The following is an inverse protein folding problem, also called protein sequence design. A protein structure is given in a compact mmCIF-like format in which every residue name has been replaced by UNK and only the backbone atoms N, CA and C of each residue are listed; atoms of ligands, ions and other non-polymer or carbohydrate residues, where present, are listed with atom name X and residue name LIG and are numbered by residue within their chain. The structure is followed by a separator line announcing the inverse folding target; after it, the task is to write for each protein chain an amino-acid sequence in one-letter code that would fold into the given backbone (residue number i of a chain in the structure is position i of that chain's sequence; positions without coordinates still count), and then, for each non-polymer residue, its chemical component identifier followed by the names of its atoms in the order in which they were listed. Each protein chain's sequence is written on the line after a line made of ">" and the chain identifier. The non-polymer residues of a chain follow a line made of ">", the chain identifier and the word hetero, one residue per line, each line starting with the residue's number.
data_IF_842431770872
#
_entry.id   IF_842431770872
#
_cell.length_a   1.000
_cell.length_b   1.000
_cell.length_c   1.000
_cell.angle_alpha   90.00
_cell.angle_beta   90.00
_cell.angle_gamma   90.00
#
_symmetry.space_group_name_H-M   'P 1'
#
loop_
_entity.id
_entity.type
_entity.pdbx_description
1 polymer ?
#
# COMPACT_ATOMS: atom_id res chain seq x y z
N UNK A 1 19.79 -96.43 11.84
CA UNK A 1 18.77 -95.27 12.34
C UNK A 1 19.35 -94.22 12.72
N UNK A 2 20.36 -93.45 12.19
CA UNK A 2 19.51 -92.02 11.28
C UNK A 2 19.14 -91.43 12.21
N UNK A 3 18.98 -90.10 12.66
CA UNK A 3 18.36 -88.73 12.30
C UNK A 3 19.83 -87.54 11.95
N UNK A 4 19.86 -87.48 10.96
CA UNK A 4 20.80 -86.58 10.51
C UNK A 4 19.62 -84.75 10.72
N UNK A 5 20.19 -84.26 11.48
CA UNK A 5 19.54 -82.56 11.69
C UNK A 5 20.01 -82.01 9.99
N UNK A 6 19.08 -81.60 8.73
CA UNK A 6 19.27 -81.00 7.79
C UNK A 6 19.25 -79.02 8.47
N UNK A 7 20.22 -78.98 8.25
CA UNK A 7 19.87 -77.20 8.23
C UNK A 7 19.98 -76.79 6.96
N UNK A 8 18.55 -75.97 6.86
CA UNK A 8 18.68 -75.78 5.31
C UNK A 8 19.14 -73.97 5.25
N UNK A 9 20.27 -73.95 4.27
CA UNK A 9 21.00 -72.61 3.93
C UNK A 9 20.12 -71.83 3.26
N UNK A 10 19.12 -71.08 3.24
CA UNK A 10 18.40 -70.35 2.75
C UNK A 10 19.29 -68.87 2.35
N UNK A 11 19.91 -69.57 0.87
CA UNK A 11 20.56 -68.13 -0.10
C UNK A 11 19.84 -67.02 -0.20
N UNK A 12 19.75 -65.89 0.37
CA UNK A 12 19.31 -64.72 0.09
C UNK A 12 20.16 -63.88 -1.65
N UNK A 13 19.47 -64.18 -1.86
CA UNK A 13 20.08 -63.07 -2.87
C UNK A 13 19.85 -61.61 -2.76
N UNK A 14 20.99 -61.16 -2.87
CA UNK A 14 21.13 -59.76 -2.98
C UNK A 14 20.44 -59.30 -4.17
N UNK A 15 19.28 -58.89 -3.55
CA UNK A 15 18.70 -57.85 -4.44
C UNK A 15 19.54 -56.86 -4.19
N UNK A 16 20.13 -55.86 -5.35
CA UNK A 16 20.83 -54.85 -5.50
C UNK A 16 19.49 -53.94 -5.17
N UNK A 17 19.07 -53.34 -4.13
CA UNK A 17 18.44 -52.07 -3.89
C UNK A 17 19.06 -51.14 -5.44
N UNK A 18 18.23 -51.27 -6.01
CA UNK A 18 18.00 -50.18 -7.00
C UNK A 18 17.66 -48.77 -5.84
N UNK A 19 19.11 -47.99 -5.63
CA UNK A 19 19.18 -46.95 -5.31
C UNK A 19 17.48 -46.36 -6.46
N UNK A 20 17.24 -45.89 -5.46
CA UNK A 20 15.82 -45.05 -5.97
C UNK A 20 16.44 -43.66 -5.91
N UNK A 21 16.66 -43.09 -6.86
CA UNK A 21 17.43 -41.63 -7.13
C UNK A 21 16.37 -40.80 -6.67
N UNK A 22 16.36 -40.58 -5.43
CA UNK A 22 15.53 -39.78 -5.20
C UNK A 22 15.81 -38.10 -5.63
N UNK A 23 15.43 -38.14 -6.36
CA UNK A 23 15.44 -36.57 -7.38
C UNK A 23 15.43 -35.91 -6.72
N UNK A 24 16.05 -35.19 -6.38
CA UNK A 24 16.19 -33.85 -5.24
C UNK A 24 15.16 -32.66 -5.96
N UNK A 25 14.64 -31.85 -4.85
CA UNK A 25 14.13 -30.38 -6.04
C UNK A 25 15.31 -29.95 -6.42
N UNK A 26 16.65 -30.00 -5.71
CA UNK A 26 17.84 -29.71 -6.77
C UNK A 26 18.31 -30.11 -7.35
N UNK A 27 17.81 -30.85 -8.27
CA UNK A 27 18.13 -31.54 -9.55
C UNK A 27 17.03 -31.20 -10.68
N UNK A 28 16.67 -30.18 -10.45
CA UNK A 28 15.70 -29.76 -11.28
C UNK A 28 16.44 -28.62 -12.25
N UNK A 29 15.80 -28.23 -13.25
CA UNK A 29 16.34 -27.27 -13.93
C UNK A 29 16.54 -26.27 -13.99
N UNK A 30 17.10 -25.21 -13.78
CA UNK A 30 17.26 -23.79 -13.66
C UNK A 30 15.77 -23.07 -13.48
N UNK A 31 15.28 -22.92 -14.96
CA UNK A 31 14.17 -22.57 -15.09
C UNK A 31 12.98 -22.99 -14.47
N UNK A 32 12.93 -24.59 -14.15
CA UNK A 32 12.01 -25.78 -13.73
C UNK A 32 11.49 -24.40 -11.87
N UNK A 33 12.65 -24.26 -11.20
CA UNK A 33 12.78 -23.92 -9.98
C UNK A 33 12.50 -22.82 -9.93
N UNK A 34 13.00 -22.18 -10.73
CA UNK A 34 12.22 -20.23 -10.43
C UNK A 34 10.89 -20.35 -11.14
N UNK A 35 10.49 -21.37 -11.60
CA UNK A 35 8.74 -21.30 -12.10
C UNK A 35 8.40 -21.72 -10.30
N UNK A 36 9.01 -22.60 -9.79
CA UNK A 36 8.33 -23.17 -8.29
C UNK A 36 8.49 -21.53 -7.58
N UNK A 37 9.42 -20.91 -7.48
CA UNK A 37 9.65 -20.23 -6.15
C UNK A 37 9.13 -19.14 -6.43
N UNK A 38 8.19 -18.55 -7.87
CA UNK A 38 7.72 -17.66 -8.41
C UNK A 38 5.90 -17.91 -7.92
N UNK A 39 5.46 -19.28 -7.52
CA UNK A 39 4.59 -19.57 -7.04
C UNK A 39 4.43 -19.60 -5.79
N UNK A 40 5.35 -19.34 -5.03
CA UNK A 40 5.10 -19.84 -2.91
C UNK A 40 4.37 -18.88 -2.75
N UNK A 41 4.09 -18.72 -1.90
CA UNK A 41 3.54 -17.52 -1.10
C UNK A 41 4.58 -17.20 -0.83
N UNK A 42 4.79 -15.64 0.05
CA UNK A 42 5.55 -14.78 1.02
C UNK A 42 6.51 -15.89 2.40
N UNK A 43 5.78 -16.92 2.88
CA UNK A 43 5.79 -17.41 3.72
C UNK A 43 7.05 -18.70 3.83
N UNK A 44 6.32 -19.34 2.62
CA UNK A 44 6.91 -20.40 1.57
C UNK A 44 8.74 -19.69 1.17
N UNK A 45 8.25 -18.80 0.73
CA UNK A 45 9.73 -18.20 0.42
C UNK A 45 10.67 -17.95 1.00
N UNK A 46 10.16 -17.74 2.28
CA UNK A 46 11.09 -16.88 3.60
C UNK A 46 11.53 -18.40 4.40
N UNK A 47 10.70 -20.08 4.33
CA UNK A 47 11.12 -20.71 4.42
C UNK A 47 12.48 -21.25 3.74
N UNK A 48 11.76 -21.65 2.49
CA UNK A 48 12.73 -21.92 1.43
C UNK A 48 14.38 -21.18 1.60
N UNK A 49 14.10 -19.98 1.67
CA UNK A 49 15.78 -19.31 2.15
C UNK A 49 16.52 -19.90 3.04
N UNK A 50 15.60 -20.58 4.02
CA UNK A 50 16.19 -21.04 5.21
C UNK A 50 16.94 -22.44 5.04
N UNK A 51 16.83 -23.25 3.80
CA UNK A 51 17.39 -24.68 3.10
C UNK A 51 18.72 -24.79 3.04
N UNK A 52 19.13 -23.54 2.21
CA UNK A 52 20.45 -23.79 1.81
C UNK A 52 21.21 -22.60 1.17
N UNK A 53 22.27 -22.22 1.14
CA UNK A 53 22.82 -20.75 0.76
C UNK A 53 22.53 -20.10 -1.16
N UNK A 54 22.24 -21.63 -2.04
CA UNK A 54 21.34 -21.41 -3.25
C UNK A 54 20.37 -20.58 -3.20
N UNK A 55 19.12 -21.52 -2.45
CA UNK A 55 18.19 -21.00 -2.39
C UNK A 55 17.65 -20.22 -1.38
N UNK A 56 18.45 -19.60 -0.46
CA UNK A 56 18.31 -18.29 0.07
C UNK A 56 18.28 -16.98 -0.99
N UNK A 57 20.00 -17.30 -1.87
CA UNK A 57 20.18 -16.38 -2.66
C UNK A 57 18.76 -15.53 -3.68
N UNK A 58 18.09 -17.46 -4.22
CA UNK A 58 16.94 -16.99 -4.88
C UNK A 58 15.94 -16.60 -4.45
N UNK A 59 15.19 -16.77 -3.30
CA UNK A 59 13.95 -16.23 -2.70
C UNK A 59 14.39 -15.49 -2.16
N UNK A 60 15.53 -14.41 -1.53
CA UNK A 60 15.60 -13.18 -1.69
C UNK A 60 15.71 -12.18 -2.88
N UNK A 61 15.89 -12.92 -3.89
CA UNK A 61 15.61 -12.37 -5.55
C UNK A 61 14.25 -11.00 -5.40
N UNK A 62 14.71 -9.91 -5.31
CA UNK A 62 13.40 -9.46 -6.15
C UNK A 62 12.32 -9.11 -6.82
N UNK A 63 12.57 -10.15 -7.85
CA UNK A 63 11.96 -10.34 -8.99
C UNK A 63 10.51 -11.13 -8.27
N UNK A 64 11.24 -12.35 -7.17
CA UNK A 64 9.74 -12.43 -6.70
C UNK A 64 9.27 -12.20 -5.95
N UNK A 65 9.47 -10.52 -5.31
CA UNK A 65 9.16 -10.20 -4.40
C UNK A 65 7.96 -8.69 -5.17
N UNK A 66 8.59 -8.75 -6.17
CA UNK A 66 7.86 -7.41 -7.13
C UNK A 66 6.58 -7.96 -7.26
N UNK A 67 6.12 -9.09 -7.45
CA UNK A 67 4.92 -9.90 -8.19
C UNK A 67 4.01 -9.57 -7.03
N UNK A 68 4.67 -10.34 -5.52
CA UNK A 68 3.70 -10.46 -4.40
C UNK A 68 3.23 -8.75 -4.13
N UNK A 69 4.35 -7.90 -4.01
CA UNK A 69 3.86 -6.71 -3.87
C UNK A 69 2.97 -5.61 -4.59
N UNK A 70 2.81 -6.00 -6.33
CA UNK A 70 2.28 -5.53 -6.53
C UNK A 70 0.61 -6.07 -6.52
N UNK A 71 0.65 -7.48 -6.35
CA UNK A 71 -0.93 -8.39 -6.19
C UNK A 71 -1.24 -7.06 -5.04
N UNK A 72 -0.36 -7.65 -3.79
CA UNK A 72 -1.15 -7.44 -2.48
C UNK A 72 -1.11 -5.79 -1.78
N UNK A 73 -0.13 -5.49 -2.20
CA UNK A 73 0.10 -3.80 -1.77
C UNK A 73 0.22 -2.51 -3.30
N UNK A 74 -0.38 -2.96 -4.18
CA UNK A 74 -0.32 -2.33 -5.69
C UNK A 74 -1.10 -1.06 -5.80
N UNK A 75 -2.39 -1.19 -4.36
CA UNK A 75 -3.61 -0.42 -4.68
C UNK A 75 -3.48 0.86 -4.06
N UNK A 76 -2.87 0.60 -2.21
CA UNK A 76 -2.37 1.17 -1.27
C UNK A 76 -0.77 2.20 -1.73
N UNK A 77 0.13 1.67 -2.11
CA UNK A 77 1.29 2.10 -2.44
C UNK A 77 1.71 2.89 -3.90
N UNK A 78 1.64 3.74 -3.12
CA UNK A 78 1.96 5.42 -4.04
C UNK A 78 3.40 5.71 -4.21
N UNK A 79 3.93 6.66 -5.51
CA UNK A 79 5.28 6.99 -5.15
C UNK A 79 5.64 7.79 -3.98
N UNK A 80 4.62 7.98 -3.24
CA UNK A 80 4.99 8.93 -1.66
C UNK A 80 5.49 8.04 -0.88
N UNK A 81 4.90 6.78 -1.29
CA UNK A 81 5.43 5.73 -0.12
C UNK A 81 6.37 4.68 -0.04
N UNK A 82 6.34 4.83 -1.46
CA UNK A 82 8.30 4.63 -2.25
C UNK A 82 9.20 5.94 -1.60
N UNK A 83 8.51 6.80 -1.41
CA UNK A 83 9.98 8.20 -0.83
C UNK A 83 10.05 7.70 0.79
N UNK A 84 8.62 7.37 1.37
CA UNK A 84 9.00 7.07 2.85
C UNK A 84 9.95 6.07 3.16
N UNK A 85 9.85 5.20 2.48
CA UNK A 85 10.51 4.23 2.35
C UNK A 85 11.73 3.99 2.13
N UNK A 86 12.34 5.13 1.15
CA UNK A 86 13.84 5.45 1.18
C UNK A 86 14.22 6.06 2.31
N UNK A 87 13.09 7.48 2.82
CA UNK A 87 13.88 7.91 3.68
C UNK A 87 13.82 7.43 5.07
N UNK A 88 13.00 6.07 5.36
CA UNK A 88 12.64 5.07 6.10
C UNK A 88 14.03 4.45 6.64
N UNK A 89 14.90 4.21 4.90
CA UNK A 89 16.28 3.24 5.20
C UNK A 89 17.72 3.91 5.46
N UNK A 90 17.31 5.48 4.84
CA UNK A 90 18.34 6.18 4.56
C UNK A 90 18.96 6.89 6.48
N UNK A 91 17.80 6.96 6.57
CA UNK A 91 17.48 7.26 8.80
C UNK A 91 18.27 6.17 9.10
N UNK A 92 18.26 4.77 9.08
CA UNK A 92 18.32 4.03 9.60
C UNK A 92 20.11 3.46 9.40
N UNK A 93 20.54 3.61 7.94
CA UNK A 93 21.74 3.71 7.79
C UNK A 93 22.73 4.76 8.68
N UNK A 94 22.19 6.12 8.49
CA UNK A 94 23.11 6.78 9.45
C UNK A 94 23.13 6.26 10.35
N UNK A 95 22.08 6.20 11.64
CA UNK A 95 21.45 5.51 12.86
C UNK A 95 22.98 4.67 13.08
N UNK A 96 23.23 4.19 11.94
CA UNK A 96 24.11 2.66 12.21
C UNK A 96 25.81 2.82 11.58
N UNK A 97 25.90 4.43 11.36
CA UNK A 97 27.31 4.78 11.26
C UNK A 97 27.67 5.99 12.39
N UNK A 98 27.11 6.30 13.20
CA UNK A 98 27.30 7.02 14.11
C UNK A 98 27.45 6.09 15.62
N UNK A 99 27.31 4.96 15.70
CA UNK A 99 27.79 3.63 16.60
C UNK A 99 28.56 2.83 16.46
N UNK A 100 29.65 3.77 15.90
CA UNK A 100 31.32 2.62 15.90
C UNK A 100 31.91 2.40 17.40
N UNK A 101 31.04 2.62 18.17
CA UNK A 101 31.36 1.91 19.66
C UNK A 101 30.12 1.32 20.42
N UNK A 102 30.13 0.04 19.98
CA UNK A 102 29.54 -0.66 20.58
C UNK A 102 28.09 -0.89 20.03
N UNK A 103 27.14 -1.28 19.02
CA UNK A 103 26.00 -2.23 18.83
C UNK A 103 26.34 -3.09 17.71
N UNK A 104 26.69 -3.86 18.26
CA UNK A 104 26.58 -5.31 17.08
C UNK A 104 24.92 -5.78 17.65
N UNK A 105 24.24 -5.91 16.31
CA UNK A 105 23.17 -6.41 15.93
C UNK A 105 21.90 -5.91 16.33
N UNK A 106 20.85 -5.48 14.85
CA UNK A 106 19.83 -5.54 14.97
C UNK A 106 19.27 -5.61 13.75
N UNK A 107 19.86 -7.00 13.08
CA UNK A 107 19.02 -7.45 12.09
C UNK A 107 17.96 -8.59 12.42
N UNK A 108 17.29 -8.10 13.74
CA UNK A 108 16.28 -9.06 14.36
C UNK A 108 14.76 -8.84 13.79
N UNK A 109 14.99 -8.20 12.58
CA UNK A 109 13.32 -8.35 11.73
C UNK A 109 12.54 -9.29 11.73
N UNK A 110 13.13 -10.58 11.89
CA UNK A 110 12.47 -11.77 12.25
C UNK A 110 12.14 -12.54 14.08
N UNK A 111 12.11 -11.65 14.57
CA UNK A 111 11.68 -11.86 15.90
C UNK A 111 10.47 -11.19 16.46
N UNK A 112 9.88 -11.64 16.86
CA UNK A 112 8.15 -11.42 17.25
C UNK A 112 7.16 -11.77 16.36
N UNK A 113 6.12 -12.66 16.39
CA UNK A 113 5.05 -12.69 15.68
C UNK A 113 4.74 -13.48 15.35
N UNK A 114 5.52 -14.27 13.96
CA UNK A 114 4.72 -15.79 13.39
C UNK A 114 5.99 -16.28 13.16
N UNK A 115 5.32 -17.88 12.52
CA UNK A 115 6.34 -19.45 12.98
C UNK A 115 7.73 -19.19 12.47
N UNK A 116 8.39 -17.69 12.03
CA UNK A 116 9.82 -18.47 11.89
C UNK A 116 10.63 -18.56 12.42
N UNK A 117 10.41 -18.46 13.94
CA UNK A 117 11.23 -19.16 15.00
C UNK A 117 12.54 -20.27 14.83
N UNK A 118 11.67 -20.60 13.55
CA UNK A 118 12.67 -21.81 13.13
C UNK A 118 14.19 -21.45 12.34
N UNK A 119 14.60 -19.86 12.09
CA UNK A 119 15.68 -19.74 11.48
C UNK A 119 16.97 -19.46 12.47
N UNK A 120 16.77 -20.01 13.95
CA UNK A 120 17.68 -20.38 14.62
C UNK A 120 18.30 -21.59 14.79
N UNK A 121 19.29 -21.51 13.73
CA UNK A 121 20.51 -22.70 13.66
C UNK A 121 21.30 -22.81 15.08
N UNK A 122 20.54 -23.88 15.25
CA UNK A 122 21.51 -24.31 16.82
C UNK A 122 22.84 -24.68 16.78
N UNK A 123 24.05 -23.80 16.77
CA UNK A 123 25.16 -24.06 16.88
C UNK A 123 25.51 -23.75 18.20
N UNK A 124 25.83 -24.48 18.95
CA UNK A 124 26.68 -24.52 20.28
C UNK A 124 27.87 -25.29 19.89
N UNK A 125 28.90 -24.54 20.71
CA UNK A 125 30.05 -24.43 20.93
C UNK A 125 31.20 -24.89 20.23
N UNK A 126 32.26 -24.30 19.97
CA UNK A 126 33.82 -24.07 20.27
C UNK A 126 34.04 -23.74 18.90
N UNK A 127 35.01 -22.74 18.74
CA UNK A 127 36.33 -22.31 18.12
C UNK A 127 35.85 -20.89 17.01
N UNK A 128 36.54 -19.57 17.34
CA UNK A 128 37.20 -18.93 16.40
C UNK A 128 38.27 -19.67 15.14
N UNK A 129 37.15 -18.96 14.24
CA UNK A 129 37.96 -19.01 13.25
C UNK A 129 37.49 -19.32 11.42
N UNK A 130 37.10 -18.15 10.71
CA UNK A 130 36.51 -18.66 9.38
C UNK A 130 35.19 -18.34 9.21
N UNK A 131 34.73 -17.74 7.82
CA UNK A 131 33.12 -17.42 7.57
C UNK A 131 32.78 -15.59 8.46
N UNK A 132 33.37 -14.93 7.91
CA UNK A 132 33.28 -12.83 7.67
C UNK A 132 32.63 -12.80 6.66
N UNK A 133 31.32 -13.97 6.83
CA UNK A 133 30.28 -13.28 5.20
C UNK A 133 28.91 -13.87 5.26
N UNK A 134 28.51 -12.87 6.74
CA UNK A 134 27.24 -12.96 6.03
C UNK A 134 26.80 -11.52 5.58
N UNK A 135 26.55 -11.90 3.88
CA UNK A 135 26.03 -10.50 3.38
C UNK A 135 25.08 -9.58 4.03
N UNK A 136 24.80 -8.56 4.43
CA UNK A 136 24.07 -7.88 4.97
C UNK A 136 22.70 -7.71 3.87
N UNK A 137 21.74 -8.56 4.14
CA UNK A 137 20.29 -8.07 3.18
C UNK A 137 20.97 -6.94 2.64
N UNK A 138 20.77 -6.59 1.32
CA UNK A 138 20.51 -5.00 1.42
C UNK A 138 18.94 -4.31 1.89
N UNK A 139 19.73 -3.01 2.56
CA UNK A 139 18.78 -3.03 3.00
C UNK A 139 17.09 -1.74 2.59
N UNK A 140 17.69 -1.74 1.16
CA UNK A 140 16.97 -1.21 -0.18
C UNK A 140 16.34 -2.29 -0.90
N UNK A 141 16.00 -3.51 -0.67
CA UNK A 141 15.71 -4.78 -1.33
C UNK A 141 13.65 -4.38 -1.04
N UNK A 142 13.24 -4.99 -2.56
CA UNK A 142 11.32 -5.08 -2.67
C UNK A 142 11.05 -6.35 -1.14
N UNK A 143 12.00 -7.30 -1.12
CA UNK A 143 11.53 -8.03 0.27
C UNK A 143 11.57 -7.30 1.29
N UNK A 144 12.59 -6.63 1.65
CA UNK A 144 12.50 -5.57 3.07
C UNK A 144 11.75 -4.86 3.07
N UNK A 145 11.22 -4.38 2.14
CA UNK A 145 9.86 -3.56 1.85
C UNK A 145 8.55 -4.42 2.63
N UNK A 146 8.33 -5.06 1.45
CA UNK A 146 7.44 -6.20 1.71
C UNK A 146 7.34 -6.65 3.33
N UNK A 147 8.14 -7.49 3.45
CA UNK A 147 8.26 -7.85 5.23
C UNK A 147 8.36 -6.84 6.31
N UNK A 148 8.46 -5.37 5.77
CA UNK A 148 8.48 -4.58 6.95
C UNK A 148 6.42 -3.90 6.32
N UNK A 149 5.98 -3.86 5.62
CA UNK A 149 4.40 -3.95 5.79
C UNK A 149 3.78 -4.68 6.01
N UNK A 150 4.05 -5.78 6.16
CA UNK A 150 3.00 -7.36 6.17
C UNK A 150 3.70 -7.43 7.84
N UNK A 151 4.68 -7.05 8.72
CA UNK A 151 4.58 -6.89 9.91
C UNK A 151 3.85 -5.62 10.32
N UNK A 152 3.87 -4.65 10.00
CA UNK A 152 2.89 -3.31 10.39
C UNK A 152 4.13 -2.29 11.30
N UNK A 153 5.51 -3.33 11.01
CA UNK A 153 6.45 -2.00 11.12
C UNK A 153 7.21 -1.27 10.46
N UNK A 154 6.20 -0.62 9.35
CA UNK A 154 6.63 0.40 8.51
C UNK A 154 5.24 0.98 8.08
N UNK A 155 5.05 2.95 8.82
CA UNK A 155 3.67 3.50 8.24
C UNK A 155 3.64 4.32 7.19
N UNK A 156 3.44 4.54 6.00
CA UNK A 156 3.61 5.22 4.82
C UNK A 156 2.14 6.27 4.55
N UNK A 157 2.58 7.06 3.61
CA UNK A 157 1.29 8.14 3.61
C UNK A 157 0.42 7.61 2.69
N UNK A 158 -0.54 7.31 2.49
CA UNK A 158 -1.84 6.68 2.17
C UNK A 158 -2.74 7.87 2.10
N UNK A 159 -4.11 7.72 1.34
CA UNK A 159 -5.49 8.30 1.47
C UNK A 159 -6.64 7.78 2.20
N UNK A 160 -7.37 7.70 3.02
CA UNK A 160 -8.51 6.90 3.51
C UNK A 160 -9.81 7.48 3.16
N UNK A 161 -10.67 7.22 2.15
CA UNK A 161 -11.72 7.59 2.00
C UNK A 161 -12.76 7.42 3.19
N UNK A 162 -13.46 8.50 3.42
CA UNK A 162 -14.62 8.84 4.71
C UNK A 162 -15.69 7.84 4.58
N UNK A 163 -15.57 6.68 5.29
CA UNK A 163 -17.17 6.34 5.06
C UNK A 163 -17.67 6.91 6.74
N UNK A 164 -19.05 7.65 6.18
CA UNK A 164 -20.00 7.85 6.71
C UNK A 164 -20.02 7.08 8.68
N UNK A 165 -19.20 7.68 9.61
CA UNK A 165 -19.69 7.94 10.60
C UNK A 165 -20.78 8.48 11.55
N UNK A 166 -21.82 8.75 10.73
CA UNK A 166 -22.88 9.30 10.52
C UNK A 166 -22.84 10.77 10.37
N UNK A 167 -21.94 11.22 9.61
CA UNK A 167 -21.80 13.00 9.29
C UNK A 167 -22.03 13.08 8.15
N UNK A 168 -23.27 13.56 7.71
CA UNK A 168 -23.96 13.83 7.02
C UNK A 168 -22.44 14.80 5.71
N UNK A 169 -22.67 16.00 6.29
CA UNK A 169 -21.39 16.92 5.49
C UNK A 169 -19.89 16.77 4.81
N UNK A 170 -19.53 15.55 5.21
CA UNK A 170 -18.32 14.49 4.83
C UNK A 170 -18.39 13.40 3.90
N UNK A 171 -19.70 13.28 3.39
CA UNK A 171 -20.10 12.60 2.05
C UNK A 171 -18.85 12.40 0.89
N UNK A 172 -18.66 11.30 0.56
CA UNK A 172 -17.28 11.53 -1.06
C UNK A 172 -16.09 12.34 -0.60
N UNK A 173 -15.70 12.33 0.60
CA UNK A 173 -14.31 12.97 0.88
C UNK A 173 -13.29 11.64 0.79
N UNK A 174 -12.45 12.27 1.50
CA UNK A 174 -10.80 11.36 1.41
C UNK A 174 -10.00 12.52 2.32
N UNK A 175 -9.42 11.90 3.19
CA UNK A 175 -8.24 12.42 3.78
C UNK A 175 -6.72 11.71 4.14
N UNK A 176 -5.68 12.70 3.60
CA UNK A 176 -4.36 12.06 4.07
C UNK A 176 -4.17 11.21 5.45
N UNK A 177 -3.49 10.98 5.08
CA UNK A 177 -2.97 9.98 6.63
C UNK A 177 -1.78 8.94 6.34
N UNK A 178 -0.61 8.87 7.88
CA UNK A 178 -0.05 7.76 8.19
C UNK A 178 -0.01 6.35 8.48
N UNK A 179 -0.80 5.72 7.44
CA UNK A 179 -1.20 4.15 7.43
C UNK A 179 -0.53 3.45 8.00
N UNK A 180 -0.60 2.22 8.68
CA UNK A 180 0.03 1.04 9.83
C UNK A 180 -0.32 -0.50 9.24
N UNK A 181 0.16 -1.26 8.76
CA UNK A 181 -0.69 -2.45 8.67
C UNK A 181 -0.92 -2.91 10.14
N UNK A 182 -2.36 -3.51 10.22
CA UNK A 182 -2.23 -4.43 11.77
C UNK A 182 -2.81 -6.42 10.82
N UNK A 183 -1.55 -7.10 10.84
CA UNK A 183 -1.17 -8.19 10.48
C UNK A 183 -2.67 -8.96 11.30
N UNK A 184 -3.14 -8.83 12.64
CA UNK A 184 -3.81 -10.04 13.62
C UNK A 184 -5.30 -9.52 12.79
N UNK A 185 -5.86 -8.13 12.22
CA UNK A 185 -7.25 -8.13 12.13
C UNK A 185 -6.90 -7.60 10.43
N UNK A 186 -6.40 -7.92 9.98
CA UNK A 186 -6.21 -7.67 8.10
C UNK A 186 -6.66 -6.26 8.15
N UNK A 187 -6.28 -5.39 8.73
CA UNK A 187 -6.94 -3.74 9.21
C UNK A 187 -5.82 -3.12 8.50
N UNK A 188 -6.09 -1.57 9.11
CA UNK A 188 -4.96 -0.52 9.24
C UNK A 188 -5.40 0.48 10.23
N UNK A 189 -4.46 0.74 10.98
CA UNK A 189 -4.27 1.71 11.93
C UNK A 189 -4.09 3.36 10.63
N UNK A 190 -5.07 4.43 10.79
CA UNK A 190 -5.01 5.25 10.03
C UNK A 190 -4.39 6.30 11.35
N UNK A 191 -3.36 7.58 10.94
CA UNK A 191 -2.98 8.65 11.51
C UNK A 191 -2.84 9.56 11.11
N UNK A 192 -4.33 10.51 11.21
CA UNK A 192 -4.44 11.97 10.22
C UNK A 192 -3.15 13.18 11.38
N UNK A 193 -3.00 14.23 10.00
CA UNK A 193 -2.19 15.05 10.40
C UNK A 193 -2.97 15.67 11.73
N UNK A 194 -2.02 16.64 12.34
CA UNK A 194 -2.86 17.42 13.65
C UNK A 194 -3.34 18.40 13.25
N UNK A 195 -4.21 18.86 13.61
CA UNK A 195 -5.01 20.16 13.27
C UNK A 195 -4.74 21.18 14.55
N UNK A 196 -4.36 22.35 14.49
CA UNK A 196 -4.22 23.52 15.26
C UNK A 196 -3.78 22.94 16.95
N UNK A 197 -4.49 22.41 18.05
CA UNK A 197 -4.14 21.96 19.13
C UNK A 197 -5.08 20.65 19.23
N UNK A 198 -5.58 20.56 18.41
CA UNK A 198 -6.10 19.35 19.13
C UNK A 198 -5.38 18.00 18.92
N UNK A 199 -5.58 16.96 19.39
CA UNK A 199 -4.63 15.40 19.42
C UNK A 199 -4.61 14.86 17.75
N UNK A 200 -3.53 14.12 17.48
CA UNK A 200 -3.63 13.16 16.22
C UNK A 200 -5.09 12.42 16.68
N UNK A 201 -5.79 12.19 15.49
CA UNK A 201 -6.68 11.35 15.52
C UNK A 201 -5.84 10.35 15.06
N UNK A 202 -6.42 9.02 15.63
CA UNK A 202 -5.87 7.83 14.95
C UNK A 202 -7.31 6.97 14.86
N UNK A 203 -7.48 6.26 14.34
CA UNK A 203 -8.57 5.80 13.02
C UNK A 203 -8.38 4.03 13.16
N UNK A 204 -8.51 3.48 14.23
CA UNK A 204 -8.05 1.87 13.94
C UNK A 204 -9.18 1.21 13.06
N UNK A 205 -8.33 -0.39 12.71
CA UNK A 205 -9.66 -1.11 11.68
C UNK A 205 -10.16 -0.23 10.42
N UNK A 206 -9.05 0.28 10.02
CA UNK A 206 -9.67 0.83 8.59
C UNK A 206 -9.39 -0.31 7.45
N UNK A 207 -10.09 -0.82 7.02
CA UNK A 207 -10.20 -1.81 5.68
C UNK A 207 -9.45 -1.32 4.55
N UNK A 208 -9.19 -2.40 3.61
CA UNK A 208 -8.54 -2.57 2.52
C UNK A 208 -9.63 -1.63 1.25
N UNK A 209 -10.52 -1.38 1.84
CA UNK A 209 -11.27 -0.71 0.22
C UNK A 209 -11.24 0.93 0.69
N UNK A 210 -11.43 1.22 1.68
CA UNK A 210 -11.19 2.40 2.18
C UNK A 210 -9.84 2.95 2.12
N UNK A 211 -9.25 2.40 1.18
CA UNK A 211 -7.23 2.97 0.90
C UNK A 211 -7.67 3.03 -0.15
N UNK A 212 -6.81 4.17 -0.62
CA UNK A 212 -5.62 4.57 -2.08
C UNK A 212 -4.37 4.97 -1.76
N UNK A 213 -4.00 4.58 -2.61
CA UNK A 213 -2.43 5.52 -2.77
C UNK A 213 -3.10 7.01 -3.16
N UNK A 214 -1.83 8.18 -2.49
CA UNK A 214 -1.68 9.02 -2.57
C UNK A 214 -1.73 9.98 -4.21
N UNK A 215 -2.88 10.46 -4.46
CA UNK A 215 -2.66 10.54 -6.24
C UNK A 215 -1.52 12.09 -6.54
N UNK A 216 -1.64 12.83 -5.31
CA UNK A 216 -0.70 13.56 -5.75
C UNK A 216 0.53 13.64 -4.78
N UNK A 217 1.10 14.35 -5.51
CA UNK A 217 2.75 14.59 -4.11
C UNK A 217 2.75 16.04 -3.44
N UNK A 218 1.24 16.89 -3.50
CA UNK A 218 0.97 17.58 -2.93
C UNK A 218 0.97 17.74 -1.05
N UNK A 219 1.62 18.41 -0.55
CA UNK A 219 1.26 18.12 1.27
C UNK A 219 0.28 18.71 1.84
N UNK A 220 -0.65 18.14 2.57
CA UNK A 220 -1.82 18.22 3.20
C UNK A 220 -2.62 19.54 3.55
N UNK A 221 -1.05 20.21 3.67
CA UNK A 221 -1.60 21.88 4.08
C UNK A 221 -1.57 22.50 2.71
N UNK A 222 -0.89 22.33 1.81
CA UNK A 222 -0.61 22.98 0.42
C UNK A 222 -1.76 22.90 -0.45
N UNK A 223 -2.36 24.14 -0.92
CA UNK A 223 -3.08 24.33 -2.16
C UNK A 223 -2.54 23.45 -3.46
N UNK A 224 -3.36 22.59 -4.17
CA UNK A 224 -2.62 21.68 -5.16
C UNK A 224 -3.10 22.75 -6.13
N UNK A 225 -1.98 22.55 -7.19
CA UNK A 225 -1.78 23.60 -8.19
C UNK A 225 -3.02 22.91 -9.57
N UNK A 226 -4.42 23.29 -9.92
CA UNK A 226 -4.71 23.02 -10.67
C UNK A 226 -4.07 23.35 -12.04
N UNK A 227 -4.14 22.13 -12.63
CA UNK A 227 -3.45 22.24 -14.49
C UNK A 227 -4.61 21.92 -15.08
N UNK A 228 -6.00 21.48 -14.80
CA UNK A 228 -6.76 20.84 -15.58
C UNK A 228 -7.87 21.92 -16.16
N UNK A 229 -8.20 22.99 -15.67
CA UNK A 229 -9.04 23.59 -15.30
C UNK A 229 -9.26 24.39 -16.62
N UNK A 230 -8.57 24.40 -17.82
CA UNK A 230 -9.31 24.60 -19.07
C UNK A 230 -9.77 23.74 -19.89
N UNK A 231 -9.66 22.41 -19.61
CA UNK A 231 -9.74 21.14 -20.40
C UNK A 231 -11.41 20.58 -19.48
N UNK A 232 -11.59 21.34 -18.32
CA UNK A 232 -12.82 20.82 -17.93
C UNK A 232 -13.93 20.91 -18.86
N UNK A 233 -14.86 19.61 -18.85
CA UNK A 233 -16.19 19.97 -19.54
C UNK A 233 -17.02 19.71 -18.57
N UNK A 234 -18.69 20.21 -18.94
CA UNK A 234 -19.53 19.20 -18.15
C UNK A 234 -20.14 17.76 -18.11
N UNK A 235 -19.92 16.81 -17.41
CA UNK A 235 -20.10 15.62 -17.12
C UNK A 235 -18.53 15.09 -17.02
N UNK A 236 -17.66 15.96 -16.66
CA UNK A 236 -16.19 15.64 -16.52
C UNK A 236 -16.23 15.33 -14.77
N UNK A 237 -15.33 14.20 -14.34
CA UNK A 237 -15.32 13.95 -12.62
C UNK A 237 -14.30 14.58 -12.03
N UNK A 238 -14.45 14.98 -11.11
CA UNK A 238 -13.18 16.01 -10.49
C UNK A 238 -13.25 15.56 -8.87
N UNK A 239 -11.99 15.77 -8.42
CA UNK A 239 -11.80 16.09 -6.61
C UNK A 239 -11.63 17.49 -6.55
N UNK A 240 -11.89 17.94 -5.81
CA UNK A 240 -11.22 19.35 -4.98
C UNK A 240 -11.48 19.61 -3.38
N UNK A 241 -9.93 20.20 -3.32
CA UNK A 241 -9.33 20.43 -2.11
C UNK A 241 -10.53 21.52 -1.06
N UNK A 242 -11.13 20.87 0.14
CA UNK A 242 -11.66 21.84 1.00
C UNK A 242 -11.05 21.59 2.39
N UNK A 243 -10.93 22.85 2.91
CA UNK A 243 -10.73 22.70 4.50
C UNK A 243 -11.40 23.81 5.38
N UNK A 244 -11.74 23.46 6.66
CA UNK A 244 -12.80 24.03 7.40
C UNK A 244 -11.86 25.57 7.56
N UNK A 245 -10.66 25.75 7.99
CA UNK A 245 -10.09 26.67 8.38
C UNK A 245 -8.42 26.63 8.00
N UNK A 246 -7.43 27.49 8.05
CA UNK A 246 -6.26 27.49 7.60
C UNK A 246 -5.80 26.51 8.57
N UNK A 247 -5.87 26.18 9.92
CA UNK A 247 -5.27 25.06 10.63
C UNK A 247 -5.63 23.26 10.29
N UNK A 248 -6.51 23.54 9.16
CA UNK A 248 -7.39 21.73 9.31
C UNK A 248 -6.20 21.38 7.69
N UNK A 249 -5.68 20.21 7.64
CA UNK A 249 -5.19 20.17 5.87
C UNK A 249 -6.21 19.52 5.33
N UNK A 250 -6.17 20.31 4.03
CA UNK A 250 -7.06 19.72 3.36
C UNK A 250 -7.96 18.62 3.41
N UNK A 251 -8.51 17.93 2.51
CA UNK A 251 -9.26 16.86 2.34
C UNK A 251 -9.85 17.10 1.12
N UNK A 252 -10.06 15.77 0.11
CA UNK A 252 -10.71 15.70 -1.50
C UNK A 252 -11.98 15.21 -1.11
N UNK A 253 -12.63 16.25 -1.82
CA UNK A 253 -14.01 15.75 -1.97
C UNK A 253 -14.23 15.98 -3.86
N UNK A 254 -15.11 14.81 -4.09
CA UNK A 254 -15.32 14.55 -5.19
C UNK A 254 -16.83 15.21 -5.65
N UNK A 255 -16.59 15.54 -6.85
CA UNK A 255 -17.77 16.15 -7.18
C UNK A 255 -18.20 16.31 -9.40
N UNK A 256 -18.47 16.40 -9.90
CA UNK A 256 -18.63 16.54 -11.51
C UNK A 256 -19.37 18.03 -12.22
N UNK A 257 -18.33 18.12 -13.18
CA UNK A 257 -18.67 19.31 -13.96
C UNK A 257 -19.87 19.88 -13.99
N UNK A 258 -20.53 20.84 -13.78
CA UNK A 258 -21.85 20.85 -14.16
C UNK A 258 -22.21 22.06 -15.43
N UNK A 259 -23.58 22.21 -15.93
CA UNK A 259 -23.39 23.03 -17.07
C UNK A 259 -23.98 24.24 -16.19
N UNK A 260 -23.73 25.56 -17.20
CA UNK A 260 -23.96 26.90 -16.50
C UNK A 260 -25.60 27.08 -16.53
N UNK A 261 -25.86 28.18 -15.68
CA UNK A 261 -27.73 27.99 -15.80
C UNK A 261 -28.02 28.42 -16.85
N UNK A 262 -27.59 29.02 -17.70
CA UNK A 262 -27.76 29.29 -19.08
C UNK A 262 -28.07 28.59 -20.30
N UNK A 263 -27.58 27.53 -19.81
CA UNK A 263 -27.24 25.97 -21.02
C UNK A 263 -28.23 25.52 -20.13
N UNK A 264 -28.78 24.98 -21.53
CA UNK A 264 -30.56 24.01 -21.24
C UNK A 264 -29.98 22.06 -21.73
N UNK A 265 -28.33 21.92 -21.42
CA UNK A 265 -27.77 20.75 -20.95
C UNK A 265 -27.56 19.82 -22.59
N UNK A 266 -28.07 20.67 -23.37
CA UNK A 266 -27.85 20.35 -24.78
C UNK A 266 -26.45 19.71 -25.40
N UNK A 267 -25.80 18.66 -25.54
CA UNK A 267 -24.63 18.55 -26.14
C UNK A 267 -24.35 19.35 -27.23
N UNK A 268 -25.30 19.37 -28.35
CA UNK A 268 -24.48 19.69 -29.65
C UNK A 268 -24.71 21.29 -29.82
N UNK A 269 -25.03 22.09 -28.55
CA UNK A 269 -25.37 23.54 -28.62
C UNK A 269 -24.19 23.73 -27.68
N UNK A 270 -24.07 22.88 -26.23
CA UNK A 270 -22.87 23.65 -24.96
C UNK A 270 -21.90 24.18 -25.37
N UNK A 271 -21.83 25.29 -25.05
CA UNK A 271 -20.82 26.06 -24.79
C UNK A 271 -19.94 26.47 -23.49
N UNK A 272 -20.99 25.83 -22.47
CA UNK A 272 -20.01 25.59 -20.87
C UNK A 272 -18.39 25.57 -21.01
N UNK A 273 -17.78 24.50 -21.77
CA UNK A 273 -16.09 24.78 -22.15
C UNK A 273 -15.90 25.95 -22.40
N UNK A 274 -16.27 27.49 -22.88
CA UNK A 274 -15.61 28.14 -23.80
C UNK A 274 -15.83 29.40 -22.49
N UNK A 275 -16.65 29.33 -21.39
CA UNK A 275 -16.96 30.11 -20.54
C UNK A 275 -15.78 29.70 -19.35
N UNK A 276 -15.01 31.19 -19.38
CA UNK A 276 -14.18 31.55 -17.91
C UNK A 276 -15.02 30.85 -16.61
N UNK A 277 -16.29 30.62 -16.25
CA UNK A 277 -16.79 29.75 -15.10
C UNK A 277 -17.01 28.83 -15.76
N UNK A 278 -16.53 27.87 -14.49
CA UNK A 278 -17.12 26.30 -14.34
C UNK A 278 -17.64 26.20 -13.07
N UNK A 279 -18.98 25.30 -13.53
CA UNK A 279 -19.57 24.54 -12.25
C UNK A 279 -19.56 23.68 -11.65
N UNK A 280 -19.46 23.31 -10.66
CA UNK A 280 -18.71 22.36 -9.74
C UNK A 280 -20.47 21.46 -9.10
N UNK A 281 -20.71 20.40 -9.35
CA UNK A 281 -21.93 19.77 -8.58
C UNK A 281 -21.26 18.55 -8.21
N UNK A 282 -22.34 18.79 -6.81
CA UNK A 282 -21.60 17.91 -5.45
C UNK A 282 -23.41 17.24 -5.64
N UNK A 283 -23.45 15.94 -6.40
CA UNK A 283 -24.99 15.43 -6.56
C UNK A 283 -24.80 14.92 -5.08
N UNK A 284 -24.02 14.52 -3.76
CA UNK A 284 -24.09 14.12 -2.46
C UNK A 284 -25.24 14.68 -2.16
N UNK A 285 -25.23 16.02 -2.38
CA UNK A 285 -26.09 16.93 -1.28
C UNK A 285 -27.92 17.23 -1.96
N UNK A 286 -28.44 16.96 -0.86
CA UNK A 286 -29.93 17.73 -1.29
C UNK A 286 -29.82 19.05 -2.28
N UNK A 287 -31.08 18.78 -3.19
CA UNK A 287 -31.48 20.03 -3.83
C UNK A 287 -31.65 20.95 -3.00
N UNK A 288 -31.02 22.22 -3.16
CA UNK A 288 -31.23 23.72 -2.55
C UNK A 288 -30.09 23.59 -1.14
N UNK A 289 -29.22 22.64 -1.32
CA UNK A 289 -27.92 22.87 0.05
C UNK A 289 -27.38 23.56 -0.94
N UNK A 290 -26.39 24.85 -0.16
CA UNK A 290 -25.77 25.52 0.17
C UNK A 290 -24.04 24.87 -0.47
N UNK A 291 -24.12 23.40 -0.08
CA UNK A 291 -22.99 22.59 -0.81
C UNK A 291 -23.36 21.79 -1.94
N UNK A 292 -24.73 21.88 -2.75
CA UNK A 292 -24.50 21.15 -3.86
C UNK A 292 -23.83 22.17 -5.01
N UNK A 293 -23.88 23.12 -5.19
CA UNK A 293 -23.12 23.83 -6.59
C UNK A 293 -21.90 25.20 -5.77
N UNK A 294 -20.98 24.65 -6.67
CA UNK A 294 -20.01 25.68 -6.60
C UNK A 294 -19.66 26.21 -7.76
N UNK A 295 -18.74 27.22 -8.11
CA UNK A 295 -18.62 28.30 -9.34
C UNK A 295 -16.91 28.74 -9.31
N UNK A 296 -16.46 28.12 -10.09
CA UNK A 296 -14.80 28.73 -10.27
C UNK A 296 -14.43 29.25 -11.75
N UNK A 297 -13.43 29.61 -11.08
CA UNK A 297 -12.85 30.56 -12.56
C UNK A 297 -11.61 30.22 -13.11
N UNK A 298 -11.77 29.80 -14.63
CA UNK A 298 -10.57 28.98 -15.27
C UNK A 298 -9.06 29.14 -15.32
N UNK A 299 -9.10 30.92 -15.01
CA UNK A 299 -8.24 31.51 -15.43
C UNK A 299 -7.32 32.18 -14.33
N UNK A 300 -8.37 32.80 -13.63
CA UNK A 300 -7.63 33.38 -12.25
C UNK A 300 -7.98 32.50 -10.98
N UNK A 301 -7.80 31.08 -11.00
CA UNK A 301 -8.61 30.28 -9.98
C UNK A 301 -7.25 30.27 -8.27
N UNK A 302 -8.01 30.52 -7.60
CA UNK A 302 -7.54 30.50 -6.30
C UNK A 302 -8.00 29.64 -5.27
N UNK A 303 -7.23 29.61 -3.97
CA UNK A 303 -7.99 29.43 -2.68
C UNK A 303 -8.98 30.07 -2.46
N UNK A 304 -10.47 29.97 -2.58
CA UNK A 304 -12.01 30.87 -2.86
C UNK A 304 -12.28 30.37 -0.91
N UNK A 305 -13.47 31.06 -1.14
CA UNK A 305 -13.79 30.80 0.37
C UNK A 305 -13.97 31.80 1.83
N UNK A 306 -14.14 31.37 3.03
CA UNK A 306 -14.30 32.24 4.12
C UNK A 306 -14.40 31.35 5.60
N UNK A 307 -14.19 31.52 6.76
CA UNK A 307 -14.22 31.00 8.08
C UNK A 307 -15.88 30.41 8.34
N UNK A 308 -16.50 30.79 7.79
CA UNK A 308 -17.95 29.97 7.69
C UNK A 308 -18.29 28.81 6.85
N UNK A 309 -17.96 28.86 5.71
CA UNK A 309 -18.31 28.14 4.30
C UNK A 309 -16.64 26.76 4.57
N UNK A 310 -15.73 27.29 4.88
CA UNK A 310 -14.28 27.00 4.83
C UNK A 310 -13.81 27.59 3.52
N UNK A 311 -12.80 26.83 3.19
CA UNK A 311 -12.13 27.09 2.20
C UNK A 311 -11.61 25.85 1.18
N UNK A 312 -11.94 26.44 -0.42
CA UNK A 312 -11.01 25.46 -1.42
C UNK A 312 -10.55 26.12 -2.42
N UNK A 313 -10.51 24.97 -3.45
CA UNK A 313 -9.29 25.38 -4.62
C UNK A 313 -8.82 24.49 -5.78
N UNK A 314 -8.08 23.97 -4.36
CA UNK A 314 -6.86 22.64 -5.65
C UNK A 314 -8.18 21.47 -6.05
N UNK A 315 -7.71 21.29 -7.34
CA UNK A 315 -8.65 20.94 -8.82
C UNK A 315 -8.25 20.04 -9.50
N UNK A 316 -8.59 18.74 -9.04
CA UNK A 316 -7.91 17.50 -10.55
C UNK A 316 -9.32 17.31 -11.38
N UNK A 317 -8.64 16.74 -11.92
CA UNK A 317 -9.27 16.17 -12.75
C UNK A 317 -9.13 14.51 -13.22
N UNK A 318 -10.61 13.68 -12.77
CA UNK A 318 -10.24 12.02 -12.30
C UNK A 318 -10.68 11.25 -14.24
N UNK A 319 -9.68 10.84 -14.56
CA UNK A 319 -9.75 10.21 -16.14
C UNK A 319 -9.80 8.57 -15.72
N UNK A 320 -9.30 7.96 -14.79
CA UNK A 320 -9.02 6.83 -14.37
C UNK A 320 -10.63 5.89 -14.28
N UNK A 321 -11.42 5.07 -14.95
CA UNK A 321 -12.83 4.63 -14.62
C UNK A 321 -12.92 3.33 -13.52
N UNK A 322 -11.67 3.12 -13.01
CA UNK A 322 -11.87 2.87 -12.08
C UNK A 322 -11.56 3.84 -10.01
N UNK A 323 -10.99 4.33 -10.30
CA UNK A 323 -11.02 5.82 -9.36
C UNK A 323 -12.65 6.38 -9.38
N UNK A 324 -13.63 6.39 -10.34
CA UNK A 324 -14.59 6.96 -10.67
C UNK A 324 -15.35 6.09 -9.91
N UNK A 325 -15.10 4.77 -10.46
CA UNK A 325 -16.08 3.23 -10.29
C UNK A 325 -16.01 3.83 -8.64
N UNK A 326 -15.03 3.40 -8.56
CA UNK A 326 -14.70 3.52 -6.99
C UNK A 326 -15.53 4.70 -6.22
N UNK A 327 -15.26 5.88 -6.36
CA UNK A 327 -16.13 6.74 -5.68
C UNK A 327 -17.81 6.92 -5.90
N UNK A 328 -18.52 5.56 -7.11
CA UNK A 328 -19.67 5.54 -7.24
C UNK A 328 -20.02 4.78 -6.41
N UNK A 329 -19.28 3.56 -6.41
CA UNK A 329 -19.34 3.03 -4.66
C UNK A 329 -19.37 3.10 -3.43
N UNK A 330 -18.92 4.20 -3.57
CA UNK A 330 -19.36 4.87 -2.20
C UNK A 330 -20.22 5.59 -2.10
N UNK A 331 -21.03 6.23 -2.85
CA UNK A 331 -22.33 6.77 -2.93
C UNK A 331 -23.37 6.56 -2.16
N UNK A 332 -23.39 7.60 -1.16
CA UNK A 332 -24.32 7.11 0.05
C UNK A 332 -25.88 6.86 -0.77
N UNK A 333 -26.27 5.56 0.02
CA UNK A 333 -27.10 4.38 -0.52
C UNK A 333 -28.48 5.11 0.35
N UNK A 334 -28.66 6.48 0.60
CA UNK A 334 -29.71 7.35 1.56
C UNK A 334 -29.40 8.66 0.84
N UNK A 335 -30.14 9.34 0.75
CA UNK A 335 -30.07 10.76 0.41
C UNK A 335 -30.82 11.18 1.58
N UNK A 336 -30.40 12.08 2.28
CA UNK A 336 -30.53 12.53 3.88
C UNK A 336 -30.37 13.67 3.93
N UNK A 337 -31.80 14.40 3.95
CA UNK A 337 -32.48 15.16 3.93
C UNK A 337 -31.79 16.38 4.94
#
# INVERSE_FOLDING_TARGET
>A
MSLKRKAATSKVENVEDDAAETTSVFDLPELALDCILERLPPDSLCSMAGVCTSMRERCLDDRLWEKHMKQKWGKVIGDAAKREWHWHIASRADLGNLNHGKQKGLLRIFSLGWPFSWIRSKVDGYNNTCSKQRSPLPVDSIMAWYVALETGKFCFPAQVYNRENGHVGFMLSCYDAQISYDPRTDTFQAKYPPHGRRPVAIETGVPWERLRATPVGTPPHDLHISDCLHELRPGDHIEIQWRRNKEFPYGWWYGVVGHLESCDGNENYCRCHDSDTVVLDFNQYTPGSRWRHTTVNRKDHREEGNEADGFYGGIRKLNGEEEISTWKQLWPTETLD
#
